data_IF_953903010973
#
_entry.id   IF_953903010973
#
_cell.length_a   1.000
_cell.length_b   1.000
_cell.length_c   1.000
_cell.angle_alpha   90.00
_cell.angle_beta   90.00
_cell.angle_gamma   90.00
#
_symmetry.space_group_name_H-M   'P 1'
#
loop_
_entity.id
_entity.type
_entity.pdbx_description
1 polymer ?
#
# COMPACT_ATOMS: atom_id res chain seq x y z
N UNK A 1 22.00 -11.75 -2.38
CA UNK A 1 20.38 -11.23 -2.78
C UNK A 1 20.01 -10.18 -0.92
N UNK A 2 19.31 -8.90 -1.24
CA UNK A 2 18.77 -8.76 0.31
C UNK A 2 16.96 -9.92 0.48
N UNK A 3 16.80 -9.68 -0.92
CA UNK A 3 15.32 -11.11 -0.93
C UNK A 3 15.48 -11.79 -2.06
N UNK A 4 14.80 -12.82 -2.07
CA UNK A 4 14.73 -14.00 -2.94
C UNK A 4 13.22 -14.42 -3.27
N UNK A 5 12.41 -13.70 -4.52
CA UNK A 5 11.00 -14.08 -4.52
C UNK A 5 10.77 -15.80 -4.47
N UNK A 6 9.54 -15.96 -3.74
CA UNK A 6 9.07 -17.14 -3.61
C UNK A 6 8.40 -17.82 -5.51
N UNK A 7 8.65 -18.69 -6.29
CA UNK A 7 8.16 -18.62 -7.34
C UNK A 7 7.37 -19.69 -7.50
N UNK A 8 6.04 -20.39 -8.29
CA UNK A 8 5.83 -21.86 -7.89
C UNK A 8 6.83 -22.94 -8.95
N UNK A 9 6.37 -23.90 -8.86
CA UNK A 9 7.30 -24.87 -9.94
C UNK A 9 6.55 -24.66 -11.05
N UNK A 10 7.59 -24.19 -12.52
CA UNK A 10 7.31 -24.03 -13.57
C UNK A 10 5.88 -24.01 -14.14
N UNK A 11 6.08 -25.70 -14.08
CA UNK A 11 4.46 -26.62 -14.54
C UNK A 11 3.29 -25.98 -14.29
N UNK A 12 3.30 -26.26 -13.16
CA UNK A 12 1.82 -25.28 -12.41
C UNK A 12 2.08 -23.94 -12.76
N UNK A 13 2.97 -22.89 -13.04
CA UNK A 13 2.57 -21.76 -13.41
C UNK A 13 2.05 -21.93 -15.08
N UNK A 14 2.80 -22.53 -15.49
CA UNK A 14 2.29 -22.87 -17.01
C UNK A 14 0.95 -23.01 -17.26
N UNK A 15 0.75 -24.27 -16.44
CA UNK A 15 -0.74 -24.97 -16.51
C UNK A 15 -1.76 -23.54 -16.17
N UNK A 16 -1.68 -22.77 -15.29
CA UNK A 16 -2.19 -22.04 -14.66
C UNK A 16 -2.75 -20.95 -15.35
N UNK A 17 -1.43 -20.57 -16.67
CA UNK A 17 -1.75 -19.52 -17.63
C UNK A 17 -2.57 -20.38 -19.10
N UNK A 18 -2.32 -21.36 -19.17
CA UNK A 18 -2.71 -21.92 -20.40
C UNK A 18 -4.21 -21.39 -21.11
N UNK A 19 -5.30 -21.06 -20.31
CA UNK A 19 -6.20 -21.26 -20.45
C UNK A 19 -6.43 -19.36 -21.65
N UNK A 20 -5.41 -18.69 -20.95
CA UNK A 20 -5.07 -17.57 -21.68
C UNK A 20 -4.74 -17.80 -23.24
N UNK A 21 -4.17 -18.50 -23.79
CA UNK A 21 -4.12 -18.90 -25.13
C UNK A 21 -5.30 -19.22 -25.56
N UNK A 22 -6.12 -19.57 -25.49
CA UNK A 22 -7.68 -19.81 -25.76
C UNK A 22 -8.65 -19.01 -25.54
N UNK A 23 -8.48 -18.08 -24.73
CA UNK A 23 -9.53 -17.14 -24.45
C UNK A 23 -8.75 -15.73 -25.20
N UNK A 24 -7.42 -15.61 -25.41
CA UNK A 24 -7.26 -14.29 -25.74
C UNK A 24 -7.49 -13.23 -25.14
N UNK A 25 -7.91 -13.52 -23.34
CA UNK A 25 -7.93 -12.18 -23.05
C UNK A 25 -7.30 -12.05 -22.16
N UNK A 26 -6.47 -10.75 -22.33
CA UNK A 26 -4.85 -10.48 -21.31
C UNK A 26 -5.49 -9.00 -21.07
N UNK A 27 -6.60 -8.27 -20.90
CA UNK A 27 -6.98 -7.18 -20.47
C UNK A 27 -7.75 -6.90 -19.45
N UNK A 28 -8.82 -6.00 -19.24
CA UNK A 28 -8.70 -5.57 -17.73
C UNK A 28 -10.28 -6.59 -17.41
N UNK A 29 -10.18 -7.00 -16.22
CA UNK A 29 -11.61 -7.77 -15.55
C UNK A 29 -11.65 -9.38 -16.39
N UNK A 30 -9.81 -9.88 -16.86
CA UNK A 30 -10.05 -11.22 -16.86
C UNK A 30 -10.40 -12.22 -16.13
N UNK A 31 -10.51 -13.49 -16.68
CA UNK A 31 -10.64 -14.67 -15.49
C UNK A 31 -9.87 -15.10 -14.20
N UNK A 32 -8.45 -14.77 -14.70
CA UNK A 32 -7.23 -14.66 -13.44
C UNK A 32 -7.27 -13.75 -12.71
N UNK A 33 -7.91 -12.69 -12.79
CA UNK A 33 -7.96 -11.49 -11.74
C UNK A 33 -9.01 -11.50 -10.70
N UNK A 34 -9.76 -11.76 -11.59
CA UNK A 34 -11.55 -12.32 -10.81
C UNK A 34 -11.25 -13.28 -9.21
N UNK A 35 -10.35 -14.31 -10.48
CA UNK A 35 -9.77 -15.88 -9.28
C UNK A 35 -9.36 -15.28 -8.21
N UNK A 36 -8.06 -14.31 -8.67
CA UNK A 36 -7.40 -13.87 -7.78
C UNK A 36 -7.96 -13.06 -6.40
N UNK A 37 -9.11 -11.95 -6.95
CA UNK A 37 -10.04 -11.09 -6.01
C UNK A 37 -10.93 -11.75 -5.49
N UNK A 38 -10.98 -12.67 -6.20
CA UNK A 38 -12.25 -14.26 -5.10
C UNK A 38 -11.16 -14.53 -3.94
N UNK A 39 -10.59 -14.75 -4.60
CA UNK A 39 -9.69 -16.20 -3.10
C UNK A 39 -8.70 -15.33 -2.25
N UNK A 40 -8.40 -13.32 -2.74
CA UNK A 40 -7.68 -12.75 -1.26
C UNK A 40 -9.34 -12.09 -1.16
N UNK A 41 -10.32 -12.24 -1.02
CA UNK A 41 -11.68 -11.92 0.09
C UNK A 41 -11.21 -13.10 1.08
N UNK A 42 -11.40 -14.12 0.35
CA UNK A 42 -11.80 -15.45 1.53
C UNK A 42 -10.22 -15.23 2.01
N UNK A 43 -9.21 -15.26 1.36
CA UNK A 43 -7.82 -15.57 2.51
C UNK A 43 -7.68 -14.76 3.51
N UNK A 44 -7.77 -13.07 3.13
CA UNK A 44 -7.91 -12.01 4.39
C UNK A 44 -9.12 -11.52 4.84
N UNK A 45 -9.89 -12.26 4.79
CA UNK A 45 -11.42 -12.48 5.83
C UNK A 45 -12.03 -11.09 5.29
N UNK A 46 -12.26 -10.46 3.96
CA UNK A 46 -12.68 -9.07 3.85
C UNK A 46 -13.58 -9.01 2.89
N UNK A 47 -14.50 -8.35 2.80
CA UNK A 47 -16.06 -8.41 1.69
C UNK A 47 -15.38 -7.17 0.39
N UNK A 48 -14.53 -6.93 0.51
CA UNK A 48 -14.13 -6.39 -0.63
C UNK A 48 -12.36 -6.24 -1.09
N UNK A 49 -11.97 -6.05 -2.16
CA UNK A 49 -10.65 -6.26 -2.22
C UNK A 49 -10.33 -5.89 -3.96
N UNK A 50 -9.70 -4.78 -3.82
CA UNK A 50 -9.61 -3.58 -5.49
C UNK A 50 -8.18 -4.24 -5.52
N UNK A 51 -8.28 -4.67 -7.00
CA UNK A 51 -6.95 -4.79 -7.51
C UNK A 51 -6.48 -3.78 -8.62
N UNK A 52 -5.32 -4.04 -8.29
CA UNK A 52 -4.08 -2.31 -9.34
C UNK A 52 -3.25 -3.12 -9.43
N UNK A 53 -2.23 -2.54 -10.24
CA UNK A 53 -1.37 -2.87 -10.97
C UNK A 53 0.29 -2.60 -10.31
N UNK A 54 0.00 -2.09 -9.20
CA UNK A 54 0.71 -2.02 -8.13
C UNK A 54 -0.08 -1.24 -6.75
N UNK A 55 1.39 -1.84 -5.64
CA UNK A 55 0.74 -0.84 -4.01
C UNK A 55 0.77 0.60 -4.02
N UNK A 56 1.36 1.15 -5.22
CA UNK A 56 1.71 2.54 -5.28
C UNK A 56 0.29 3.21 -5.63
N UNK A 57 0.09 2.49 -6.44
CA UNK A 57 -1.14 3.24 -7.64
C UNK A 57 -2.49 2.76 -6.61
N UNK A 58 -2.27 1.39 -5.91
CA UNK A 58 -3.12 0.94 -4.98
C UNK A 58 -3.68 2.22 -4.24
N UNK A 59 -2.70 2.26 -3.43
CA UNK A 59 -2.59 4.00 -2.19
C UNK A 59 -2.78 4.93 -2.80
N UNK A 60 -2.24 5.61 -4.04
CA UNK A 60 -3.06 6.80 -4.42
C UNK A 60 -4.52 6.75 -5.07
N UNK A 61 -4.88 5.80 -5.52
CA UNK A 61 -6.19 5.67 -5.93
C UNK A 61 -7.28 5.66 -4.68
N UNK A 62 -7.08 5.00 -3.63
CA UNK A 62 -7.70 5.14 -2.10
C UNK A 62 -7.78 6.57 -1.54
N UNK A 63 -6.83 6.90 -1.47
CA UNK A 63 -6.68 8.67 -1.64
C UNK A 63 -7.48 9.08 -2.03
N UNK A 64 -7.47 9.01 -3.62
CA UNK A 64 -8.43 9.75 -4.22
C UNK A 64 -9.98 9.55 -4.02
N UNK A 65 -10.04 8.06 -3.56
CA UNK A 65 -11.54 7.63 -3.72
C UNK A 65 -12.38 8.16 -2.41
N UNK A 66 -11.66 8.72 -1.65
CA UNK A 66 -11.83 9.08 -0.17
C UNK A 66 -11.99 10.22 -0.33
N UNK A 67 -11.74 11.02 -0.97
CA UNK A 67 -12.04 12.43 -1.17
C UNK A 67 -11.58 13.53 -0.43
N UNK A 68 -10.59 12.90 -0.01
CA UNK A 68 -9.94 13.61 1.25
C UNK A 68 -9.28 14.99 1.10
N UNK A 69 -8.97 16.24 1.41
CA UNK A 69 -8.50 17.45 1.55
C UNK A 69 -7.59 17.66 2.86
N UNK A 70 -6.55 18.42 2.85
CA UNK A 70 -5.80 18.86 3.97
C UNK A 70 -4.56 17.62 4.42
N UNK A 71 -4.21 17.46 5.40
CA UNK A 71 -2.82 17.18 6.35
C UNK A 71 -3.18 15.71 6.52
N UNK A 72 -2.09 14.70 6.40
CA UNK A 72 -2.12 13.77 6.32
C UNK A 72 -0.78 12.98 7.40
N UNK A 73 -1.14 12.60 8.49
CA UNK A 73 -0.28 11.88 9.43
C UNK A 73 0.64 10.59 9.08
N UNK A 74 1.97 10.87 8.86
CA UNK A 74 1.94 9.36 8.56
C UNK A 74 3.42 9.14 9.03
N UNK A 75 4.49 8.30 8.43
CA UNK A 75 5.67 7.91 9.10
C UNK A 75 6.79 8.73 8.09
N UNK A 76 8.00 9.18 8.24
CA UNK A 76 8.70 9.03 7.74
C UNK A 76 9.65 7.70 7.36
N UNK A 77 9.31 7.13 8.11
CA UNK A 77 9.80 5.40 8.15
C UNK A 77 9.33 4.79 7.45
N UNK A 78 8.98 4.79 5.85
CA UNK A 78 8.51 4.03 5.26
C UNK A 78 9.26 4.02 4.03
N UNK A 79 9.19 3.08 3.16
CA UNK A 79 9.66 3.51 1.83
C UNK A 79 8.76 4.52 0.73
N UNK A 80 9.26 5.18 0.37
CA UNK A 80 9.11 6.68 -0.38
C UNK A 80 7.56 6.52 -1.18
N UNK A 81 7.40 5.53 -1.36
CA UNK A 81 5.95 5.32 -2.03
C UNK A 81 4.46 6.04 -1.18
N UNK A 82 4.48 5.75 0.24
CA UNK A 82 3.57 6.37 1.08
C UNK A 82 3.52 7.67 0.63
N UNK A 83 4.56 8.10 1.04
CA UNK A 83 4.59 9.92 1.25
C UNK A 83 3.83 10.36 -0.62
N UNK A 84 4.90 9.53 -1.20
CA UNK A 84 4.50 10.02 -2.87
C UNK A 84 2.67 9.87 -3.36
N UNK A 85 2.39 8.77 -2.63
CA UNK A 85 0.51 9.20 -2.74
C UNK A 85 -0.01 9.54 -2.30
N UNK A 86 0.33 9.97 -0.84
CA UNK A 86 -0.11 11.47 -0.43
C UNK A 86 -0.43 12.45 -0.79
N UNK A 87 0.80 12.79 -1.81
CA UNK A 87 1.59 14.40 -2.58
C UNK A 87 0.38 14.51 -3.63
N UNK A 88 0.48 12.90 -4.34
CA UNK A 88 -0.06 13.14 -5.35
C UNK A 88 -1.57 12.77 -5.43
N UNK A 89 -1.88 12.27 -4.26
CA UNK A 89 -3.72 12.39 -4.25
C UNK A 89 -3.86 14.24 -3.94
N UNK A 90 -3.65 14.86 -3.54
CA UNK A 90 -3.08 16.45 -3.59
C UNK A 90 -3.19 17.00 -2.20
N UNK A 91 -2.36 16.12 -1.40
CA UNK A 91 -2.76 16.34 0.49
C UNK A 91 -1.12 16.56 0.73
N UNK A 92 -1.33 16.77 1.83
CA UNK A 92 0.14 17.20 2.28
C UNK A 92 0.53 16.10 3.59
N UNK A 93 1.58 15.41 3.44
CA UNK A 93 2.40 14.66 5.22
C UNK A 93 3.01 15.54 5.46
N UNK A 94 2.19 14.78 7.08
CA UNK A 94 2.30 15.34 8.06
C UNK A 94 3.70 14.26 8.53
N UNK A 95 4.84 14.35 9.40
CA UNK A 95 5.60 13.45 9.68
C UNK A 95 5.30 13.33 11.19
N UNK A 96 4.93 11.51 11.52
CA UNK A 96 4.81 11.58 13.25
C UNK A 96 6.00 10.29 12.97
N UNK A 97 6.79 10.82 14.09
CA UNK A 97 8.11 9.65 14.55
C UNK A 97 7.39 7.96 15.12
N UNK A 98 8.35 7.24 14.81
CA UNK A 98 7.88 6.08 15.31
C UNK A 98 8.40 5.44 16.97
N UNK A 99 7.75 4.34 17.11
CA UNK A 99 8.40 3.39 18.68
C UNK A 99 9.48 2.81 18.23
N UNK A 100 10.35 3.16 19.48
CA UNK A 100 11.65 2.52 19.40
C UNK A 100 11.93 0.83 19.23
N UNK A 101 10.51 0.24 19.70
CA UNK A 101 10.45 -1.34 20.30
C UNK A 101 9.71 -1.79 18.91
N UNK A 102 9.53 -1.34 18.31
CA UNK A 102 8.20 -2.04 16.89
C UNK A 102 8.46 -1.42 15.55
N UNK A 103 9.29 -0.21 15.69
CA UNK A 103 9.01 0.89 14.66
C UNK A 103 7.84 1.08 13.89
N UNK A 104 6.84 0.88 14.83
CA UNK A 104 5.36 1.56 13.98
C UNK A 104 5.19 2.84 14.60
N UNK A 105 4.19 3.32 13.87
CA UNK A 105 3.69 5.04 14.47
C UNK A 105 3.19 5.09 16.32
N UNK A 106 3.98 5.95 16.42
CA UNK A 106 3.59 6.38 18.17
C UNK A 106 2.33 6.84 18.37
N UNK A 107 1.59 6.59 18.57
CA UNK A 107 -0.37 7.09 18.81
C UNK A 107 -0.37 8.51 19.41
N UNK A 108 0.29 8.27 20.22
CA UNK A 108 0.46 9.45 21.52
C UNK A 108 0.85 11.01 20.91
N UNK A 109 2.03 10.38 19.83
CA UNK A 109 3.00 11.39 18.90
C UNK A 109 2.23 11.50 17.67
N UNK A 110 1.20 10.72 17.47
CA UNK A 110 0.54 10.72 16.13
C UNK A 110 -0.81 11.68 16.53
N UNK A 111 -1.55 12.25 17.79
CA UNK A 111 -2.53 12.44 18.31
C UNK A 111 -2.18 14.03 18.46
N UNK A 112 -1.03 13.81 18.97
CA UNK A 112 -0.18 15.37 19.08
C UNK A 112 -0.30 16.31 18.22
N UNK A 113 0.30 16.07 16.84
CA UNK A 113 0.31 15.99 15.61
C UNK A 113 -1.31 16.92 14.82
N UNK A 114 -2.26 16.49 15.63
CA UNK A 114 -3.57 16.76 14.29
C UNK A 114 -3.81 18.01 14.92
N UNK A 115 -4.31 18.78 13.75
CA UNK A 115 -4.76 20.22 13.45
C UNK A 115 -6.24 19.88 13.02
N UNK A 116 -7.19 21.32 12.88
CA UNK A 116 -7.98 21.39 11.77
C UNK A 116 -7.97 21.45 10.48
N UNK A 117 -6.83 21.10 9.80
CA UNK A 117 -6.46 20.79 8.55
C UNK A 117 -6.18 19.06 8.12
N UNK A 118 -6.28 18.38 9.32
CA UNK A 118 -5.56 17.24 9.78
C UNK A 118 -7.25 15.85 8.52
N UNK A 119 -6.84 15.44 8.10
CA UNK A 119 -8.34 14.75 7.42
C UNK A 119 -7.89 13.35 7.51
N UNK A 120 -6.89 12.33 7.82
CA UNK A 120 -6.48 11.08 8.14
C UNK A 120 -5.03 11.12 8.36
N UNK A 121 -5.20 9.67 9.07
CA UNK A 121 -3.72 9.22 9.71
C UNK A 121 -3.29 8.02 8.70
N UNK A 122 -2.35 7.86 8.38
CA UNK A 122 -1.73 6.73 7.76
C UNK A 122 -0.57 6.50 8.44
N UNK A 123 -0.48 4.96 8.78
CA UNK A 123 0.26 4.39 10.04
C UNK A 123 0.84 3.15 9.12
N UNK A 124 2.07 2.93 8.77
CA UNK A 124 2.54 1.87 8.10
C UNK A 124 3.03 0.66 8.75
N UNK A 125 2.65 -0.74 8.80
CA UNK A 125 2.75 -1.64 9.42
C UNK A 125 4.19 -2.07 8.63
N UNK A 126 4.94 -1.82 9.34
CA UNK A 126 6.34 -2.05 8.54
C UNK A 126 6.72 -3.45 9.03
N UNK A 127 7.57 -4.26 8.07
CA UNK A 127 8.08 -5.29 8.68
C UNK A 127 7.34 -6.10 8.71
N UNK A 128 5.83 -6.30 8.68
CA UNK A 128 4.84 -6.87 9.21
C UNK A 128 4.29 -6.58 10.79
N UNK A 129 5.41 -5.89 11.56
CA UNK A 129 4.44 -5.46 12.60
C UNK A 129 3.73 -4.48 12.35
N UNK A 130 2.32 -4.91 13.38
CA UNK A 130 0.94 -4.19 13.37
C UNK A 130 1.17 -3.52 14.06
N UNK A 131 0.67 -1.86 13.84
CA UNK A 131 0.24 -0.83 14.76
C UNK A 131 -0.60 -0.99 15.68
N UNK A 132 -0.24 -0.05 16.65
CA UNK A 132 -1.83 -0.18 17.95
C UNK A 132 -3.09 0.55 17.12
N UNK A 133 -3.78 -0.73 16.27
CA UNK A 133 -5.17 -0.30 16.26
C UNK A 133 -6.07 0.31 16.69
N UNK A 134 -5.92 -0.21 18.37
CA UNK A 134 -6.78 -0.04 19.32
C UNK A 134 -6.44 1.51 19.45
N UNK A 135 -5.09 1.81 19.90
CA UNK A 135 -5.22 3.38 20.21
C UNK A 135 -5.88 4.37 18.51
N UNK A 136 -4.85 3.95 17.39
CA UNK A 136 -5.04 4.52 16.24
C UNK A 136 -6.34 4.62 16.38
N UNK A 137 -7.37 3.52 15.96
CA UNK A 137 -8.84 3.83 15.71
C UNK A 137 -9.53 4.82 16.97
N UNK A 138 -9.25 4.92 18.43
CA UNK A 138 -10.21 5.53 19.13
C UNK A 138 -9.51 6.97 18.81
N UNK A 139 -8.37 7.01 18.65
CA UNK A 139 -8.07 8.47 18.14
C UNK A 139 -8.49 8.58 16.66
N UNK A 140 -8.65 8.44 15.86
CA UNK A 140 -9.26 8.84 14.74
C UNK A 140 -10.30 9.00 14.79
N UNK A 141 -11.65 8.32 15.44
CA UNK A 141 -12.70 8.41 15.82
C UNK A 141 -13.13 9.32 16.49
N UNK A 142 -11.93 9.75 17.76
CA UNK A 142 -12.19 11.32 18.40
C UNK A 142 -12.17 12.35 17.59
N UNK A 143 -11.46 12.46 16.55
CA UNK A 143 -11.04 13.43 15.77
C UNK A 143 -12.04 13.72 14.46
N UNK A 144 -12.45 12.40 14.20
CA UNK A 144 -13.61 12.38 12.83
C UNK A 144 -12.27 12.27 11.73
N UNK A 145 -11.23 11.50 12.05
CA UNK A 145 -10.23 10.83 10.76
C UNK A 145 -10.46 10.03 10.24
N UNK A 146 -10.31 9.93 8.73
CA UNK A 146 -9.96 8.53 8.52
C UNK A 146 -8.49 7.63 8.84
N UNK A 147 -8.50 6.32 9.05
CA UNK A 147 -7.78 5.53 9.31
C UNK A 147 -7.16 4.81 8.09
N UNK A 148 -6.02 4.71 7.43
CA UNK A 148 -5.57 3.84 6.05
C UNK A 148 -4.47 3.35 6.64
N UNK A 149 -4.37 1.60 6.48
CA UNK A 149 -3.07 1.46 6.76
C UNK A 149 -2.24 1.33 5.34
N UNK A 150 -0.96 1.53 5.24
CA UNK A 150 0.01 0.60 4.42
C UNK A 150 0.51 -0.49 4.91
N UNK A 151 -0.15 -1.82 4.16
CA UNK A 151 0.09 -3.03 4.80
C UNK A 151 1.32 -3.32 3.85
N UNK A 152 1.63 -2.77 3.05
CA UNK A 152 2.91 -3.72 2.12
C UNK A 152 3.79 -4.59 2.23
N UNK A 153 3.93 -4.83 3.60
CA UNK A 153 4.64 -5.99 4.33
C UNK A 153 3.66 -6.81 5.36
N UNK A 154 2.20 -6.56 5.64
CA UNK A 154 1.68 -7.53 6.35
C UNK A 154 0.43 -8.29 5.52
N UNK A 155 0.77 -8.66 4.43
CA UNK A 155 0.06 -9.41 3.90
C UNK A 155 -0.06 -10.84 4.88
N UNK A 156 -1.24 -11.50 5.31
CA UNK A 156 -1.83 -12.52 5.73
C UNK A 156 -1.27 -12.47 7.58
N UNK A 157 -0.91 -11.22 8.00
CA UNK A 157 -0.84 -10.78 9.46
C UNK A 157 -1.64 -10.72 9.40
N UNK A 158 -1.85 -11.11 10.99
CA UNK A 158 -2.82 -11.11 12.39
C UNK A 158 -2.71 -10.72 13.06
N UNK A 159 -3.45 -10.49 14.48
CA UNK A 159 -2.99 -10.07 15.56
C UNK A 159 -4.48 -10.66 16.40
N UNK A 160 -4.43 -11.19 17.07
CA UNK A 160 -5.94 -11.01 18.04
C UNK A 160 -6.73 -11.79 17.34
N UNK A 161 -6.71 -12.83 16.24
CA UNK A 161 -7.78 -13.27 15.19
C UNK A 161 -7.81 -11.84 14.35
N UNK A 162 -7.58 -10.68 14.39
CA UNK A 162 -7.88 -9.47 13.35
C UNK A 162 -6.52 -9.75 12.03
N UNK A 163 -7.24 -9.47 10.97
CA UNK A 163 -6.44 -9.65 10.06
C UNK A 163 -6.06 -7.63 10.06
N UNK A 164 -4.74 -7.89 9.54
CA UNK A 164 -4.09 -6.57 8.97
C UNK A 164 -5.09 -5.79 7.68
N UNK A 165 -6.01 -6.51 7.02
CA UNK A 165 -6.58 -6.09 6.18
C UNK A 165 -8.09 -5.74 6.60
N UNK A 166 -8.07 -5.68 7.72
CA UNK A 166 -9.50 -5.35 8.43
C UNK A 166 -9.45 -3.98 9.53
N UNK A 167 -8.42 -4.00 9.41
CA UNK A 167 -7.55 -2.93 10.84
C UNK A 167 -8.37 -1.39 9.57
N UNK A 168 -8.48 -0.27 10.40
CA UNK A 168 -8.66 1.05 9.98
C UNK A 168 -10.13 0.53 9.03
N UNK A 169 -10.13 1.95 8.36
CA UNK A 169 -10.93 2.06 6.86
C UNK A 169 -10.93 1.27 5.83
N UNK A 170 -9.35 1.55 5.72
CA UNK A 170 -8.77 0.35 4.79
C UNK A 170 -7.48 0.51 4.66
N UNK A 171 -6.79 -0.54 3.87
CA UNK A 171 -5.68 -1.23 3.89
C UNK A 171 -5.04 -1.40 2.42
N UNK A 172 -3.91 -0.96 2.13
CA UNK A 172 -2.90 -0.80 1.20
C UNK A 172 -2.24 -2.39 1.46
N UNK A 173 -2.16 -3.39 -0.03
CA UNK A 173 -1.32 -4.49 -0.21
C UNK A 173 -0.68 -4.20 -1.13
N UNK A 174 0.72 -4.58 -1.46
CA UNK A 174 1.85 -4.41 -2.22
C UNK A 174 1.99 -6.03 -2.71
N UNK A 175 2.26 -6.14 -4.14
CA UNK A 175 2.27 -7.59 -4.58
C UNK A 175 3.66 -7.41 -5.48
N UNK A 176 4.77 -6.35 -5.27
CA UNK A 176 5.81 -6.49 -6.20
C UNK A 176 6.26 -8.05 -5.34
N UNK A 177 7.44 -8.49 -6.28
CA UNK A 177 8.46 -9.40 -6.38
C UNK A 177 8.90 -9.75 -5.36
N UNK A 178 9.42 -8.34 -4.68
CA UNK A 178 9.59 -8.70 -3.19
C UNK A 178 9.41 -8.90 -2.27
N UNK A 179 8.17 -8.83 -2.10
CA UNK A 179 6.67 -8.84 -1.14
C UNK A 179 6.87 -10.87 -0.51
N UNK A 180 6.00 -11.47 0.35
CA UNK A 180 5.97 -12.16 0.92
C UNK A 180 5.11 -13.29 0.07
N UNK A 181 3.79 -12.28 -0.68
CA UNK A 181 2.83 -13.08 -1.68
C UNK A 181 2.92 -11.48 -2.65
N UNK A 182 3.34 -12.46 -3.98
CA UNK A 182 3.67 -11.45 -4.83
C UNK A 182 2.75 -11.96 -6.50
N UNK A 183 2.61 -10.86 -6.90
CA UNK A 183 1.73 -11.18 -8.44
C UNK A 183 2.81 -11.15 -10.07
N UNK A 184 4.31 -10.62 -8.98
CA UNK A 184 5.39 -10.13 -10.13
C UNK A 184 5.27 -8.43 -10.00
N UNK A 185 4.08 -8.15 -10.05
CA UNK A 185 4.06 -6.56 -10.05
C UNK A 185 2.55 -6.57 -9.49
N UNK A 186 1.85 -5.98 -8.99
CA UNK A 186 0.17 -5.84 -7.90
C UNK A 186 0.38 -5.20 -7.01
N UNK A 187 -0.80 -4.81 -6.85
CA UNK A 187 -1.58 -4.01 -5.05
C UNK A 187 -2.63 -4.24 -4.94
N UNK A 188 -3.66 -4.17 -4.07
CA UNK A 188 -4.67 -4.56 -3.73
C UNK A 188 -5.24 -3.45 -2.58
N UNK A 189 -6.11 -3.01 -2.50
CA UNK A 189 -6.78 -2.05 -1.35
C UNK A 189 -7.96 -3.30 -0.85
N UNK A 190 -8.13 -3.25 0.59
CA UNK A 190 -8.83 -4.16 1.35
C UNK A 190 -9.76 -3.23 2.05
N UNK A 191 -11.02 -2.85 2.04
CA UNK A 191 -11.96 -2.18 2.87
C UNK A 191 -13.27 -3.06 3.02
N UNK A 192 -14.32 -2.56 4.11
CA UNK A 192 -15.50 -3.10 4.78
C UNK A 192 -16.70 -2.16 4.21
N UNK A 193 -16.51 -0.59 3.52
CA UNK A 193 -17.28 -0.20 3.35
C UNK A 193 -17.73 -0.12 1.52
N UNK A 194 -18.53 -0.70 1.25
CA UNK A 194 -19.24 -0.59 -0.16
C UNK A 194 -19.45 0.93 -1.13
N UNK A 195 -19.14 1.39 -0.42
CA UNK A 195 -19.04 3.08 -1.16
C UNK A 195 -17.99 3.76 -1.53
N UNK A 196 -16.67 2.65 -0.59
CA UNK A 196 -15.41 3.46 -1.05
C UNK A 196 -14.96 1.89 -1.99
N UNK A 197 -15.80 0.67 -1.88
CA UNK A 197 -15.57 -0.12 -2.73
C UNK A 197 -15.77 0.52 -4.18
N UNK A 198 -16.86 0.93 -4.10
CA UNK A 198 -17.76 1.31 -5.37
C UNK A 198 -16.74 2.49 -6.31
N UNK A 199 -16.20 3.48 -5.35
CA UNK A 199 -15.36 4.75 -5.73
C UNK A 199 -14.28 4.20 -6.07
N UNK A 200 -13.63 3.13 -5.85
CA UNK A 200 -12.59 2.57 -6.45
C UNK A 200 -12.53 2.06 -7.73
N UNK A 201 -13.74 1.69 -8.11
CA UNK A 201 -13.98 0.58 -9.31
C UNK A 201 -13.19 1.56 -10.97
N UNK A 202 -13.55 2.80 -10.68
CA UNK A 202 -13.50 3.85 -11.73
C UNK A 202 -11.53 3.90 -11.96
N UNK A 203 -10.73 3.68 -10.99
CA UNK A 203 -9.01 3.82 -10.55
C UNK A 203 -8.89 2.48 -11.14
N UNK A 204 -9.86 1.01 -11.04
CA UNK A 204 -8.99 -0.11 -11.11
C UNK A 204 -8.65 -0.38 -12.71
N UNK A 205 -9.90 0.57 -13.80
CA UNK A 205 -9.54 0.15 -14.71
C UNK A 205 -8.65 1.54 -15.75
N UNK A 206 -8.53 2.86 -15.19
CA UNK A 206 -7.61 3.46 -15.62
C UNK A 206 -6.40 3.38 -15.20
N UNK A 207 -5.62 2.08 -15.57
CA UNK A 207 -4.61 2.06 -15.20
C UNK A 207 -3.29 3.64 -15.73
N UNK A 208 -3.62 4.47 -14.82
CA UNK A 208 -2.78 5.82 -15.32
C UNK A 208 -1.41 4.99 -15.00
N UNK A 209 -0.87 4.68 -16.15
CA UNK A 209 0.58 4.19 -16.77
C UNK A 209 0.91 5.86 -16.28
N UNK A 210 1.51 6.27 -15.25
CA UNK A 210 2.66 7.08 -14.93
C UNK A 210 4.06 6.41 -16.09
N UNK A 211 4.16 7.10 -16.64
CA UNK A 211 5.93 7.08 -17.25
C UNK A 211 6.65 6.75 -16.35
N UNK A 212 7.54 5.50 -16.28
CA UNK A 212 8.59 5.62 -15.47
C UNK A 212 9.39 6.91 -14.98
N UNK A 213 9.37 7.44 -16.16
CA UNK A 213 10.22 8.97 -15.92
C UNK A 213 9.50 9.69 -14.93
N UNK A 214 8.43 10.07 -14.91
CA UNK A 214 7.61 11.02 -14.40
C UNK A 214 7.76 10.21 -12.64
N UNK A 215 7.96 9.20 -12.43
CA UNK A 215 8.37 8.60 -11.15
C UNK A 215 9.58 8.80 -10.69
N UNK A 216 10.49 8.89 -11.51
CA UNK A 216 11.87 9.26 -10.95
C UNK A 216 12.21 10.72 -11.03
N UNK A 217 10.85 11.70 -11.42
CA UNK A 217 11.25 12.83 -11.65
C UNK A 217 10.88 13.13 -10.18
N UNK A 218 9.70 12.49 -9.66
CA UNK A 218 9.25 12.58 -8.56
C UNK A 218 10.53 12.50 -7.64
N UNK A 219 10.93 11.47 -7.42
CA UNK A 219 12.30 10.88 -6.54
C UNK A 219 13.41 11.63 -6.34
N UNK A 220 13.83 12.89 -7.75
CA UNK A 220 14.87 13.83 -7.77
C UNK A 220 14.19 15.42 -6.88
N UNK A 221 12.76 15.37 -6.88
CA UNK A 221 12.32 16.31 -6.36
C UNK A 221 12.22 16.42 -4.51
N UNK A 222 12.00 15.15 -4.43
CA UNK A 222 11.94 15.13 -2.84
C UNK A 222 12.87 13.50 -2.72
N UNK A 223 13.80 13.92 -2.52
CA UNK A 223 15.19 13.05 -1.58
C UNK A 223 14.18 12.29 -0.78
N UNK A 224 13.99 11.25 -0.30
CA UNK A 224 13.79 10.51 1.28
C UNK A 224 14.73 10.36 1.44
N UNK A 225 15.42 10.26 2.79
CA UNK A 225 16.11 10.06 3.34
C UNK A 225 15.80 8.92 3.92
N UNK A 226 15.80 7.23 3.28
CA UNK A 226 15.52 6.51 4.00
C UNK A 226 17.03 6.03 5.05
N UNK A 227 16.27 6.40 5.90
CA UNK A 227 17.17 6.14 7.86
C UNK A 227 17.69 4.87 7.69
N UNK A 228 18.35 3.94 6.50
CA UNK A 228 19.00 2.67 6.60
C UNK A 228 20.45 3.28 6.87
N UNK A 229 21.17 2.87 8.60
CA UNK A 229 22.61 3.72 8.96
C UNK A 229 23.92 3.37 8.23
N UNK A 230 23.82 4.00 6.91
CA UNK A 230 24.66 3.51 6.16
C UNK A 230 24.89 5.42 5.39
N UNK A 231 25.63 6.30 5.33
CA UNK A 231 25.91 7.41 4.23
C UNK A 231 26.05 6.59 3.04
N UNK A 232 25.09 6.45 2.02
CA UNK A 232 24.90 6.48 0.35
C UNK A 232 26.11 7.47 0.03
N UNK A 233 27.48 7.00 -0.50
CA UNK A 233 28.10 8.40 -0.94
C UNK A 233 27.78 8.59 -2.38
N UNK A 234 27.38 9.59 -2.90
CA UNK A 234 26.60 9.95 -3.87
C UNK A 234 28.52 9.92 -4.74
N UNK A 235 28.82 8.98 -6.17
CA UNK A 235 29.87 8.84 -5.92
C UNK A 235 30.31 7.32 -6.93
N UNK A 236 29.46 6.85 -7.57
CA UNK A 236 29.74 5.57 -8.47
C UNK A 236 29.58 5.67 -9.90
N UNK A 237 30.70 5.59 -10.77
CA UNK A 237 30.24 5.49 -12.32
C UNK A 237 29.90 4.33 -12.33
N UNK A 238 28.77 4.17 -13.36
CA UNK A 238 27.53 3.16 -13.52
C UNK A 238 28.44 2.46 -14.85
N UNK A 239 29.38 1.39 -15.20
CA UNK A 239 29.72 1.16 -16.15
C UNK A 239 28.53 1.22 -17.33
N UNK A 240 28.26 1.67 -18.61
CA UNK A 240 27.90 1.45 -19.59
C UNK A 240 27.71 -0.11 -20.50
N UNK A 241 26.61 -0.73 -20.30
CA UNK A 241 26.60 -1.89 -21.15
C UNK A 241 25.71 -2.12 -22.56
#
# INVERSE_FOLDING_TARGET
NVTRSSMPPMEEYVEEIRSLWDSHWLTNNGEKLKKLEAALKERLDVPYAALFTNGHLALEALLKALGLKGEVITTPFTFASTTHAIVRAGLTPVFCDIREDDYTMDPARAEALITPRTCAILPVHVYGNLCDDGALSAIAKKHGLKLIYDAAHAFHVSRDGVSAARMGDAAMFSFHATKVFHTVEGGCVTTADPELNRRLEPHKEKGNFMPFAQLMDLFDQYPVVVGCGHPFRAGGHVPEL
#
